data_IF_081706617452
#
_entry.id   IF_081706617452
#
_cell.length_a   1.000
_cell.length_b   1.000
_cell.length_c   1.000
_cell.angle_alpha   90.00
_cell.angle_beta   90.00
_cell.angle_gamma   90.00
#
_symmetry.space_group_name_H-M   'P 1'
#
loop_
_entity.id
_entity.type
_entity.pdbx_description
1 polymer ?
#
# COMPACT_ATOMS: atom_id res chain seq x y z
N UNK A 1 -54.27 33.29 -31.58
CA UNK A 1 -53.18 32.51 -32.08
C UNK A 1 -52.34 32.20 -30.67
N UNK A 2 -52.16 31.31 -29.85
CA UNK A 2 -51.17 30.96 -29.59
C UNK A 2 -49.79 30.25 -29.44
N UNK A 3 -48.79 31.39 -29.41
CA UNK A 3 -47.36 30.31 -29.18
C UNK A 3 -46.99 29.05 -28.34
N UNK A 4 -47.00 27.95 -29.00
CA UNK A 4 -46.41 27.28 -28.17
C UNK A 4 -45.20 27.38 -27.91
N UNK A 5 -44.12 27.56 -26.38
CA UNK A 5 -43.08 27.44 -25.99
C UNK A 5 -43.11 25.90 -25.64
N UNK A 6 -42.19 25.41 -26.69
CA UNK A 6 -41.29 23.80 -25.99
C UNK A 6 -40.33 24.15 -25.29
N UNK A 7 -40.33 24.29 -24.04
CA UNK A 7 -39.16 23.40 -23.10
C UNK A 7 -38.70 22.52 -22.77
N UNK A 8 -36.81 22.44 -23.88
CA UNK A 8 -36.12 21.74 -23.79
C UNK A 8 -35.91 21.38 -22.59
N UNK A 9 -36.13 20.03 -22.10
CA UNK A 9 -35.59 19.80 -21.20
C UNK A 9 -34.40 18.80 -21.21
N UNK A 10 -32.88 19.70 -21.00
CA UNK A 10 -31.14 19.12 -21.50
C UNK A 10 -31.02 17.79 -20.23
N UNK A 11 -31.58 16.84 -20.40
CA UNK A 11 -31.57 15.89 -19.09
C UNK A 11 -29.43 15.54 -19.12
N UNK A 12 -29.07 16.31 -18.32
CA UNK A 12 -27.30 16.54 -18.29
C UNK A 12 -27.66 14.81 -17.17
N UNK A 13 -26.89 13.56 -18.18
CA UNK A 13 -26.62 12.64 -17.68
C UNK A 13 -25.55 12.72 -17.01
N UNK A 14 -25.46 12.70 -15.48
CA UNK A 14 -23.53 13.03 -14.89
C UNK A 14 -23.85 11.56 -14.52
N UNK A 15 -22.72 11.14 -15.50
CA UNK A 15 -21.44 10.13 -15.26
C UNK A 15 -21.17 10.05 -14.27
N UNK A 16 -21.49 9.28 -13.37
CA UNK A 16 -20.85 9.25 -11.83
C UNK A 16 -19.52 8.27 -12.07
N UNK A 17 -18.79 8.57 -11.52
CA UNK A 17 -17.68 7.61 -12.02
C UNK A 17 -17.25 6.89 -10.69
N UNK A 18 -17.59 5.87 -10.73
CA UNK A 18 -17.65 4.91 -9.14
C UNK A 18 -16.48 4.94 -8.81
N UNK A 19 -15.83 5.20 -7.67
CA UNK A 19 -14.71 5.81 -7.19
C UNK A 19 -14.19 3.62 -6.97
N UNK A 20 -13.21 3.63 -7.24
CA UNK A 20 -12.55 2.59 -6.91
C UNK A 20 -12.84 1.87 -5.26
N UNK A 21 -13.70 0.98 -5.58
CA UNK A 21 -13.69 0.20 -4.17
C UNK A 21 -12.64 0.31 -2.99
N UNK A 22 -12.57 0.63 -2.42
CA UNK A 22 -11.52 0.85 -0.85
C UNK A 22 -11.06 -0.12 -0.62
N UNK A 23 -9.38 -0.46 -0.56
CA UNK A 23 -9.15 -1.78 -0.40
C UNK A 23 -9.11 -2.60 1.29
N UNK A 24 -9.33 -3.30 1.12
CA UNK A 24 -9.35 -3.79 2.92
C UNK A 24 -8.30 -3.49 3.51
N UNK A 25 -8.45 -2.77 4.75
CA UNK A 25 -7.33 -2.68 5.92
C UNK A 25 -7.18 -3.37 6.97
N UNK A 26 -6.07 -3.49 7.31
CA UNK A 26 -5.63 -4.23 8.74
C UNK A 26 -4.71 -3.13 9.85
N UNK A 27 -5.09 -3.76 10.79
CA UNK A 27 -4.55 -3.12 11.96
C UNK A 27 -3.10 -3.88 12.07
N UNK A 28 -2.11 -2.97 12.51
CA UNK A 28 -1.26 -3.81 12.71
C UNK A 28 -0.09 -3.22 13.65
N UNK A 29 0.72 -3.76 15.17
CA UNK A 29 1.49 -3.07 15.48
C UNK A 29 2.72 -3.55 15.23
N UNK A 30 3.86 -3.06 15.64
CA UNK A 30 5.41 -3.09 15.64
C UNK A 30 5.85 -2.12 16.82
N UNK A 31 6.64 -2.99 17.88
CA UNK A 31 6.86 -2.95 19.18
C UNK A 31 6.28 -1.55 19.91
N UNK A 32 5.22 -1.63 19.78
CA UNK A 32 3.99 -1.34 20.53
C UNK A 32 3.43 -0.03 19.88
N UNK A 33 4.14 0.15 18.03
CA UNK A 33 3.68 0.92 17.52
C UNK A 33 2.13 0.57 16.46
N UNK A 34 0.81 1.10 16.21
CA UNK A 34 0.16 0.75 15.82
C UNK A 34 0.01 1.46 14.85
N UNK A 35 -0.62 0.84 13.41
CA UNK A 35 -0.63 1.19 12.18
C UNK A 35 -1.57 0.67 11.93
N UNK A 36 -1.90 1.10 10.50
CA UNK A 36 -3.21 0.87 9.53
C UNK A 36 -2.70 0.27 8.35
N UNK A 37 -2.33 -0.76 7.42
CA UNK A 37 -2.21 -1.11 6.82
C UNK A 37 -3.37 -1.30 5.14
N UNK A 38 -3.33 -0.73 4.20
CA UNK A 38 -4.46 -1.57 2.81
C UNK A 38 -3.77 -2.39 2.69
N UNK A 39 -4.54 -3.52 2.31
CA UNK A 39 -3.98 -4.95 2.36
C UNK A 39 -4.15 -4.97 0.55
N UNK A 40 -2.77 -4.96 -0.43
CA UNK A 40 -2.25 -5.37 -1.57
C UNK A 40 -2.26 -7.37 -1.73
N UNK A 41 -3.09 -7.82 -1.94
CA UNK A 41 -3.52 -9.29 -1.84
C UNK A 41 -3.69 -9.86 -3.43
N UNK A 42 -3.84 -8.93 -4.82
CA UNK A 42 -3.94 -9.36 -5.76
C UNK A 42 -3.06 -8.85 -6.34
N UNK A 43 -2.32 -9.58 -7.63
CA UNK A 43 -1.52 -8.96 -8.59
C UNK A 43 -2.02 -8.03 -8.97
N UNK A 44 -2.66 -7.35 -9.48
CA UNK A 44 -2.88 -5.98 -9.95
C UNK A 44 -2.47 -5.31 -9.06
N UNK A 45 -3.21 -5.20 -7.73
CA UNK A 45 -2.64 -4.41 -6.57
C UNK A 45 -1.29 -4.40 -6.24
N UNK A 46 -0.87 -5.36 -5.97
CA UNK A 46 1.23 -5.17 -5.70
C UNK A 46 1.63 -4.65 -6.79
N UNK A 47 0.97 -4.76 -8.27
CA UNK A 47 1.86 -3.73 -9.32
C UNK A 47 1.51 -2.51 -8.89
N UNK A 48 0.39 -2.07 -8.87
CA UNK A 48 -0.32 -0.90 -8.70
C UNK A 48 0.38 0.14 -7.54
N UNK A 49 0.47 -0.84 -6.26
CA UNK A 49 0.93 -0.24 -5.25
C UNK A 49 0.83 1.16 -4.43
N UNK A 50 0.99 1.91 -4.10
CA UNK A 50 0.66 3.91 -3.73
C UNK A 50 1.03 3.92 -5.05
N UNK A 51 1.17 3.86 -6.35
CA UNK A 51 1.82 4.65 -6.89
C UNK A 51 0.48 5.84 -7.59
N UNK A 52 1.04 7.11 -8.41
CA UNK A 52 0.03 7.84 -8.60
C UNK A 52 -0.30 9.03 -7.22
N UNK A 53 -0.21 8.35 -6.00
CA UNK A 53 -0.88 9.06 -4.47
C UNK A 53 0.14 10.06 -4.24
N UNK A 54 -0.37 11.27 -3.84
CA UNK A 54 -0.20 12.52 -3.45
C UNK A 54 0.78 12.48 -1.88
N UNK A 55 0.08 11.32 -1.13
CA UNK A 55 0.02 11.49 0.48
C UNK A 55 -0.11 9.92 0.95
N UNK A 56 0.82 10.41 2.06
CA UNK A 56 -0.06 9.02 3.29
C UNK A 56 0.21 9.45 4.25
N UNK A 57 -1.18 9.56 5.01
CA UNK A 57 -1.24 9.75 6.66
C UNK A 57 -0.06 9.04 7.31
N UNK A 58 0.16 9.80 8.30
CA UNK A 58 1.24 9.28 9.52
C UNK A 58 1.66 7.66 9.82
N UNK A 59 0.51 7.61 10.19
CA UNK A 59 0.73 5.77 10.69
C UNK A 59 -0.55 5.50 9.48
N UNK A 60 0.15 5.52 8.42
CA UNK A 60 -1.08 4.86 7.49
C UNK A 60 -0.07 4.11 5.88
N UNK A 61 -0.16 2.70 5.68
CA UNK A 61 0.84 1.87 5.08
C UNK A 61 -0.09 1.02 4.00
N UNK A 62 1.19 0.53 3.67
CA UNK A 62 0.60 -0.66 2.48
C UNK A 62 1.22 -1.80 2.87
N UNK A 63 0.11 -3.12 3.19
CA UNK A 63 0.61 -4.19 3.29
C UNK A 63 0.66 -5.13 1.86
N UNK A 64 1.78 -5.21 1.74
CA UNK A 64 1.96 -6.64 0.13
C UNK A 64 1.94 -7.91 0.89
N UNK A 65 1.01 -8.98 0.13
CA UNK A 65 0.58 -10.28 0.94
C UNK A 65 0.89 -11.26 -0.50
N UNK A 66 1.78 -11.99 -0.25
CA UNK A 66 2.60 -12.71 -1.13
C UNK A 66 2.08 -14.25 -1.27
N UNK A 67 1.63 -15.28 -1.96
CA UNK A 67 1.33 -16.54 -1.79
C UNK A 67 2.10 -17.62 -0.99
N UNK A 68 3.37 -17.38 -1.46
CA UNK A 68 4.59 -18.21 -0.30
C UNK A 68 5.44 -17.41 -0.50
N UNK A 69 6.40 -17.53 0.83
CA UNK A 69 7.65 -16.99 1.10
C UNK A 69 8.59 -17.18 -0.52
N UNK A 70 9.03 -15.79 -0.81
CA UNK A 70 9.83 -16.01 -1.83
C UNK A 70 11.01 -14.45 -1.93
N UNK A 71 12.13 -14.45 -2.66
CA UNK A 71 12.88 -13.26 -3.34
C UNK A 71 12.07 -11.82 -3.58
N UNK A 72 11.83 -11.08 -2.75
CA UNK A 72 11.07 -10.04 -3.85
C UNK A 72 12.00 -8.72 -3.90
N UNK A 73 11.50 -7.90 -4.52
CA UNK A 73 12.79 -6.40 -5.24
C UNK A 73 11.10 -5.49 -5.56
N UNK A 74 11.75 -4.35 -4.80
CA UNK A 74 10.45 -2.69 -5.11
C UNK A 74 10.95 -2.35 -5.73
N UNK A 75 10.70 -1.32 -6.46
CA UNK A 75 11.24 0.09 -6.95
C UNK A 75 10.15 0.99 -7.04
N UNK A 76 10.48 2.19 -7.30
CA UNK A 76 9.38 3.34 -6.83
C UNK A 76 9.19 4.30 -8.14
N UNK A 77 8.85 3.13 -9.56
CA UNK A 77 8.44 4.02 -10.69
C UNK A 77 6.98 4.35 -10.42
N UNK A 78 6.53 5.77 -10.72
CA UNK A 78 5.28 6.54 -10.29
C UNK A 78 4.97 6.36 -9.31
N UNK A 79 5.97 6.22 -8.13
CA UNK A 79 5.39 6.53 -6.64
C UNK A 79 6.29 8.12 -6.69
N UNK A 80 5.19 9.06 -5.84
CA UNK A 80 5.50 10.53 -5.85
C UNK A 80 6.12 10.52 -4.28
N UNK A 81 5.63 9.25 -3.04
CA UNK A 81 5.85 9.46 -1.68
C UNK A 81 7.03 9.06 -1.28
N UNK A 82 8.35 9.43 -0.63
CA UNK A 82 9.46 8.81 -0.11
C UNK A 82 8.90 7.91 0.78
N UNK A 83 9.14 6.88 0.64
CA UNK A 83 8.73 5.44 1.68
C UNK A 83 9.98 4.87 1.81
N UNK A 84 9.55 3.91 3.09
CA UNK A 84 10.25 3.18 4.00
C UNK A 84 9.63 1.81 3.26
N UNK A 85 10.25 0.49 3.04
CA UNK A 85 9.65 -0.16 3.00
C UNK A 85 10.66 -1.66 4.19
N UNK A 86 9.57 -2.37 4.37
CA UNK A 86 10.32 -3.43 5.53
C UNK A 86 9.92 -4.96 5.35
N UNK A 87 10.80 -5.44 4.86
CA UNK A 87 10.44 -7.04 4.41
C UNK A 87 10.07 -7.82 5.43
N UNK A 88 9.19 -8.65 5.30
CA UNK A 88 9.12 -9.16 6.51
C UNK A 88 8.55 -10.99 6.01
N UNK A 89 9.17 -11.59 6.99
CA UNK A 89 9.01 -13.43 6.35
C UNK A 89 8.36 -13.65 7.38
N UNK A 90 7.57 -15.09 6.67
CA UNK A 90 6.13 -16.20 7.24
C UNK A 90 6.07 -16.38 8.95
N UNK A 91 7.01 -16.10 9.45
CA UNK A 91 7.06 -15.79 11.12
C UNK A 91 6.62 -14.15 11.83
N UNK A 92 6.30 -13.04 10.57
CA UNK A 92 6.36 -12.44 10.72
C UNK A 92 7.61 -11.38 11.43
N UNK A 93 8.65 -11.57 11.17
CA UNK A 93 10.15 -11.06 11.62
C UNK A 93 10.32 -9.91 10.52
N UNK A 94 10.82 -9.01 10.60
CA UNK A 94 11.10 -7.97 9.99
C UNK A 94 12.79 -8.49 9.63
N UNK A 95 13.11 -8.84 7.79
CA UNK A 95 14.14 -9.17 7.39
C UNK A 95 15.25 -8.30 7.50
N UNK A 96 14.70 -7.33 6.68
CA UNK A 96 15.49 -6.16 6.27
C UNK A 96 14.46 -4.36 6.13
N UNK A 97 14.99 -3.69 6.06
CA UNK A 97 14.08 -2.22 5.61
C UNK A 97 15.36 -1.52 4.67
N UNK A 98 14.46 -0.92 4.03
CA UNK A 98 15.43 -0.26 3.08
C UNK A 98 14.27 1.12 2.80
N UNK A 99 15.30 2.62 2.69
CA UNK A 99 14.79 3.73 2.44
C UNK A 99 14.92 3.75 0.79
N UNK A 100 13.11 4.32 0.34
CA UNK A 100 13.24 4.32 -1.17
C UNK A 100 12.97 5.93 -1.75
N UNK A 101 13.67 5.99 -2.74
CA UNK A 101 13.80 7.62 -3.52
C UNK A 101 12.66 7.23 -4.43
N UNK A 102 11.54 8.57 -4.20
CA UNK A 102 10.78 8.76 -5.28
C UNK A 102 11.03 9.11 -6.81
N UNK A 103 10.36 8.54 -7.78
CA UNK A 103 10.14 7.92 -8.98
C UNK A 103 11.76 7.54 -9.59
N UNK A 104 12.03 6.36 -8.64
CA UNK A 104 13.37 6.04 -9.03
C UNK A 104 12.82 4.50 -9.74
N UNK A 105 13.64 3.79 -10.63
CA UNK A 105 13.54 2.54 -10.98
C UNK A 105 14.63 1.75 -10.72
N UNK A 106 15.25 2.50 -9.51
CA UNK A 106 16.68 1.23 -8.78
C UNK A 106 16.03 0.28 -7.90
N UNK A 107 16.31 -1.11 -8.15
CA UNK A 107 15.23 -1.38 -7.28
C UNK A 107 16.04 -1.96 -5.73
N UNK A 108 15.12 -2.48 -4.56
CA UNK A 108 15.04 -2.89 -3.33
C UNK A 108 14.76 -3.93 -2.92
N UNK A 109 15.98 -4.80 -3.08
CA UNK A 109 15.39 -6.05 -2.86
C UNK A 109 15.02 -6.75 -1.65
N UNK A 110 14.95 -7.95 -1.02
CA UNK A 110 14.27 -8.48 0.17
C UNK A 110 16.08 -9.17 0.52
N UNK A 111 16.19 -9.12 1.42
CA UNK A 111 17.68 -10.04 2.26
C UNK A 111 17.50 -11.69 2.44
N UNK A 112 16.29 -11.95 2.07
CA UNK A 112 15.82 -13.12 2.54
C UNK A 112 14.64 -13.51 1.31
N UNK A 113 14.10 -14.53 1.60
CA UNK A 113 12.39 -15.13 1.09
C UNK A 113 11.68 -14.41 2.07
N UNK A 114 10.61 -13.40 1.57
CA UNK A 114 9.57 -13.21 2.50
C UNK A 114 7.99 -13.28 2.06
N UNK A 115 7.38 -13.17 3.45
CA UNK A 115 5.84 -13.73 2.58
C UNK A 115 5.27 -12.03 2.55
N UNK A 116 5.47 -11.20 2.82
CA UNK A 116 5.10 -10.27 2.83
C UNK A 116 6.31 -8.59 2.91
N UNK A 117 5.64 -7.15 2.89
CA UNK A 117 6.39 -6.65 2.90
C UNK A 117 5.39 -5.04 2.59
N UNK A 118 5.81 -4.28 3.85
CA UNK A 118 4.88 -3.17 4.18
C UNK A 118 5.89 -1.94 3.89
N UNK A 119 5.44 -1.11 3.28
CA UNK A 119 5.48 0.39 2.78
C UNK A 119 4.99 1.42 3.87
N UNK A 120 5.64 2.68 4.16
CA UNK A 120 4.77 3.29 5.32
C UNK A 120 6.23 4.85 4.69
N UNK A 121 5.43 5.61 4.92
CA UNK A 121 6.25 6.78 5.12
C UNK A 121 7.70 6.88 5.26
N UNK A 122 8.73 7.69 4.41
CA UNK A 122 10.46 7.25 4.70
C UNK A 122 10.37 7.81 6.15
N UNK A 123 11.47 7.17 7.28
CA UNK A 123 11.57 7.23 8.12
C UNK A 123 10.68 6.63 8.74
N UNK A 124 9.58 6.30 8.81
CA UNK A 124 8.47 5.89 9.83
C UNK A 124 9.33 4.79 10.90
N UNK A 125 9.71 3.49 10.34
CA UNK A 125 10.63 2.29 11.27
C UNK A 125 11.39 2.80 12.23
N UNK A 126 12.80 3.76 11.25
CA UNK A 126 13.79 4.34 11.81
C UNK A 126 13.39 5.39 13.34
N UNK A 127 12.08 6.35 12.86
CA UNK A 127 12.20 7.36 14.34
C UNK A 127 11.43 6.57 15.66
N UNK A 128 10.56 5.30 14.80
CA UNK A 128 10.03 4.58 16.23
C UNK A 128 11.22 3.40 16.98
N UNK A 129 12.59 3.10 16.19
CA UNK A 129 13.27 2.65 16.62
C UNK A 129 13.40 0.81 16.23
N UNK A 130 12.45 0.85 14.88
CA UNK A 130 11.76 -0.34 14.35
C UNK A 130 13.00 -1.01 13.23
N UNK A 131 13.75 -1.85 13.89
CA UNK A 131 14.73 -2.03 13.21
C UNK A 131 14.61 -4.30 12.96
N UNK A 132 15.24 -4.52 11.38
CA UNK A 132 15.31 -5.76 11.42
C UNK A 132 15.59 -6.96 12.50
N UNK A 133 14.68 -7.91 12.43
CA UNK A 133 14.51 -8.86 13.54
C UNK A 133 13.13 -8.45 14.62
N UNK A 134 12.86 -7.03 14.34
CA UNK A 134 10.68 -6.84 14.99
C UNK A 134 10.38 -7.85 14.57
N UNK A 135 9.63 -7.98 15.04
CA UNK A 135 8.38 -8.77 15.22
C UNK A 135 6.98 -7.63 14.85
N UNK A 136 5.74 -7.94 13.54
CA UNK A 136 4.88 -7.59 13.33
C UNK A 136 4.12 -8.65 13.82
N UNK A 137 2.89 -7.49 14.51
CA UNK A 137 1.84 -8.39 14.85
C UNK A 137 0.32 -7.78 13.98
N UNK A 138 -0.51 -9.12 14.14
CA UNK A 138 -1.13 -9.07 13.48
C UNK A 138 -1.95 -9.56 12.08
N UNK A 139 -0.76 -9.89 11.56
CA UNK A 139 -0.32 -10.45 10.26
C UNK A 139 -1.13 -11.63 9.70
N UNK A 140 -1.66 -12.34 10.71
CA UNK A 140 -2.55 -13.90 11.00
C UNK A 140 -3.81 -13.31 10.30
N UNK A 141 -4.15 -12.10 10.81
CA UNK A 141 -5.67 -11.63 10.12
C UNK A 141 -5.63 -10.93 8.69
N UNK A 142 -4.66 -10.97 8.14
CA UNK A 142 -4.70 -10.66 6.60
C UNK A 142 -5.25 -11.45 5.74
N UNK A 143 -5.88 -10.81 4.37
CA UNK A 143 -6.51 -11.58 3.77
C UNK A 143 -5.73 -12.75 3.19
N UNK A 144 -6.26 -13.49 2.31
CA UNK A 144 -5.06 -14.36 1.60
C UNK A 144 -4.64 -13.81 0.73
N UNK A 145 -3.66 -14.16 -0.04
CA UNK A 145 -3.50 -13.13 -1.67
C UNK A 145 -4.28 -14.16 -2.60
N UNK A 146 -4.28 -13.32 -3.67
CA UNK A 146 -5.54 -13.73 -4.78
C UNK A 146 -4.57 -13.79 -5.88
#
# INVERSE_FOLDING_TARGET
>A
MPRLFAILILALCGAHAAADPALPELALEIKGHMLTAEVAATDAIRTTGLMHRRMLPENRGMLFVFSHASPQSFWMMNTYIPLSIAYIDENGTIVNIADMKPLTTDTHPSAKPVKYALEMNQGWFAKRGIKSGAKVEGLKNAPPPQ
#
